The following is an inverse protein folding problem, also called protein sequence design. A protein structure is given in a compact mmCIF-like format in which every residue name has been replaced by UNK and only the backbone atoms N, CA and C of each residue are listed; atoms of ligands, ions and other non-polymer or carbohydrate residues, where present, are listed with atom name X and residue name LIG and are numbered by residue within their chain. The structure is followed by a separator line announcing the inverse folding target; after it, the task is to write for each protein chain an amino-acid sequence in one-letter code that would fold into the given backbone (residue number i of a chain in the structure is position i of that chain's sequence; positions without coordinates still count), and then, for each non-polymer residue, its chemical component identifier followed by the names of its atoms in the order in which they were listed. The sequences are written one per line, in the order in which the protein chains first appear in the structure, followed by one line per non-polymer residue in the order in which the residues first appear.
data_IF_455924073334
#
_entry.id   IF_455924073334
#
_cell.length_a   1.000
_cell.length_b   1.000
_cell.length_c   1.000
_cell.angle_alpha   90.00
_cell.angle_beta   90.00
_cell.angle_gamma   90.00
#
_symmetry.space_group_name_H-M   'P 1'
#
loop_
_entity.id
_entity.type
_entity.pdbx_description
1 polymer ?
#
# COMPACT_ATOMS: atom_id res chain seq x y z
N UNK A 1 -15.64 -6.08 10.23
CA UNK A 1 -14.54 -6.21 11.63
C UNK A 1 -13.81 -5.75 11.64
N UNK A 2 -13.35 -5.22 13.07
CA UNK A 2 -12.25 -4.56 13.36
C UNK A 2 -11.51 -5.76 13.76
N UNK A 3 -9.72 -5.36 13.98
CA UNK A 3 -8.54 -6.11 14.34
C UNK A 3 -8.91 -6.92 15.82
N UNK A 4 -9.59 -6.54 16.24
CA UNK A 4 -10.16 -6.82 17.74
C UNK A 4 -11.01 -8.18 17.64
N UNK A 5 -11.70 -8.17 16.93
CA UNK A 5 -12.78 -8.87 16.55
C UNK A 5 -12.11 -9.86 15.63
N UNK A 6 -11.34 -9.44 14.88
CA UNK A 6 -10.73 -10.95 14.51
C UNK A 6 -9.85 -11.56 15.21
N UNK A 7 -8.85 -11.31 16.04
CA UNK A 7 -8.35 -11.91 16.67
C UNK A 7 -9.13 -12.65 17.49
N UNK A 8 -10.13 -12.45 18.18
CA UNK A 8 -11.00 -12.68 18.94
C UNK A 8 -11.60 -13.97 18.64
N UNK A 9 -12.70 -13.42 17.38
CA UNK A 9 -12.62 -15.24 16.29
C UNK A 9 -11.55 -15.98 16.03
N UNK A 10 -10.11 -15.82 15.69
CA UNK A 10 -9.35 -16.59 15.75
C UNK A 10 -8.71 -17.28 16.36
N UNK A 11 -8.58 -16.63 18.22
CA UNK A 11 -8.04 -17.17 19.25
C UNK A 11 -9.38 -18.36 19.53
N UNK A 12 -10.74 -17.72 19.25
CA UNK A 12 -11.57 -19.01 19.48
C UNK A 12 -11.78 -20.29 19.06
N UNK A 13 -11.23 -19.84 17.78
CA UNK A 13 -11.26 -21.03 16.56
C UNK A 13 -9.92 -21.87 17.11
N UNK A 14 -9.09 -21.47 17.26
CA UNK A 14 -7.96 -22.49 17.83
C UNK A 14 -8.04 -23.03 18.61
N UNK A 15 -8.52 -22.14 20.39
CA UNK A 15 -9.42 -22.99 21.07
C UNK A 15 -10.35 -24.15 20.27
N UNK A 16 -11.24 -23.69 19.84
CA UNK A 16 -12.25 -24.92 19.88
C UNK A 16 -11.52 -25.96 18.88
N UNK A 17 -10.75 -25.96 17.74
CA UNK A 17 -10.01 -27.30 16.92
C UNK A 17 -9.21 -27.83 17.84
N UNK A 18 -8.47 -27.35 18.80
CA UNK A 18 -7.73 -27.99 19.90
C UNK A 18 -8.25 -28.69 20.50
N UNK A 19 -9.69 -28.41 21.11
CA UNK A 19 -10.44 -29.20 21.54
C UNK A 19 -11.48 -30.25 21.00
N UNK A 20 -11.67 -30.29 19.87
CA UNK A 20 -12.47 -30.80 18.95
C UNK A 20 -11.27 -32.46 18.41
N UNK A 21 -9.97 -31.98 18.62
CA UNK A 21 -8.87 -33.01 18.66
C UNK A 21 -8.41 -33.80 20.29
N UNK A 22 -9.26 -32.77 21.06
CA UNK A 22 -8.60 -34.14 22.38
C UNK A 22 -7.87 -33.23 22.87
N UNK A 23 -7.15 -32.21 22.93
CA UNK A 23 -5.51 -32.05 22.80
C UNK A 23 -6.11 -31.02 24.10
N UNK A 24 -4.50 -30.70 25.16
CA UNK A 24 -4.33 -30.11 26.41
C UNK A 24 -3.60 -28.81 25.91
N UNK A 25 -3.63 -27.55 26.13
CA UNK A 25 -3.13 -26.37 25.98
C UNK A 25 -0.96 -26.72 26.06
N UNK A 26 -0.87 -27.79 26.60
CA UNK A 26 0.44 -28.18 26.98
C UNK A 26 0.74 -28.97 25.78
N UNK A 27 0.13 -30.11 25.34
CA UNK A 27 0.15 -30.70 24.18
C UNK A 27 0.30 -30.27 22.80
N UNK A 28 -0.63 -29.60 22.42
CA UNK A 28 -0.55 -28.33 21.54
C UNK A 28 0.94 -27.45 21.88
N UNK A 29 0.80 -26.41 22.76
CA UNK A 29 2.24 -26.19 23.53
C UNK A 29 3.79 -27.08 22.82
N UNK A 30 3.55 -27.88 23.05
CA UNK A 30 4.80 -28.74 22.56
C UNK A 30 4.97 -28.99 21.40
N UNK A 31 3.95 -29.55 20.28
CA UNK A 31 4.09 -29.62 19.26
C UNK A 31 4.01 -28.34 18.04
N UNK A 32 4.08 -27.39 18.72
CA UNK A 32 4.68 -26.01 17.88
C UNK A 32 5.78 -25.49 18.63
N UNK A 33 6.63 -25.82 19.81
CA UNK A 33 7.54 -25.41 20.18
C UNK A 33 7.50 -23.85 21.07
N UNK A 34 6.37 -23.96 21.78
CA UNK A 34 5.83 -23.11 22.35
C UNK A 34 5.83 -23.09 24.00
N UNK A 35 5.44 -22.28 24.67
CA UNK A 35 5.08 -22.44 26.25
C UNK A 35 3.37 -22.69 26.32
N UNK A 36 3.00 -23.46 27.31
CA UNK A 36 1.72 -23.23 27.77
C UNK A 36 0.93 -22.33 27.75
N UNK A 37 1.55 -21.52 28.88
CA UNK A 37 1.44 -19.69 28.70
C UNK A 37 1.17 -18.81 27.41
N UNK A 38 1.97 -19.29 26.60
CA UNK A 38 1.53 -18.74 25.22
C UNK A 38 0.57 -19.33 24.42
N UNK A 39 0.12 -20.70 24.65
CA UNK A 39 -1.17 -20.81 24.09
C UNK A 39 -2.30 -20.16 25.02
N UNK A 40 -1.84 -20.56 26.07
CA UNK A 40 -3.09 -19.60 27.21
C UNK A 40 -3.39 -18.05 26.35
N UNK A 41 -2.39 -17.31 26.39
CA UNK A 41 -2.59 -15.94 25.84
C UNK A 41 -3.02 -15.98 24.61
N UNK A 42 -2.53 -16.89 23.97
CA UNK A 42 -3.36 -16.88 22.80
C UNK A 42 -5.09 -16.80 22.28
N UNK A 43 -5.27 -18.03 22.95
CA UNK A 43 -6.52 -18.63 22.98
C UNK A 43 -7.74 -17.51 23.59
N UNK A 44 -6.59 -16.70 24.71
CA UNK A 44 -7.59 -15.36 24.87
C UNK A 44 -7.39 -13.94 24.11
N UNK A 45 -6.99 -14.41 23.36
CA UNK A 45 -6.41 -12.99 22.04
C UNK A 45 -5.63 -12.01 22.80
N UNK A 46 -5.50 -12.61 23.86
CA UNK A 46 -4.26 -11.51 24.09
C UNK A 46 -2.86 -11.50 23.76
N UNK A 47 -2.61 -12.58 22.74
CA UNK A 47 -1.05 -12.83 22.16
C UNK A 47 -1.57 -12.68 20.65
N UNK A 48 -0.90 -12.04 19.97
CA UNK A 48 -1.20 -12.22 18.02
C UNK A 48 -0.01 -13.39 18.10
N UNK A 49 -0.31 -13.99 16.98
CA UNK A 49 0.60 -15.35 16.60
C UNK A 49 1.03 -14.52 15.49
N UNK A 50 2.23 -15.02 15.18
CA UNK A 50 3.49 -14.46 14.19
C UNK A 50 2.80 -15.01 12.97
N UNK A 51 3.32 -14.79 11.52
CA UNK A 51 2.88 -15.68 10.01
C UNK A 51 3.11 -17.28 10.22
N UNK A 52 4.09 -17.52 10.69
CA UNK A 52 5.47 -18.36 10.84
C UNK A 52 4.19 -19.55 12.02
N UNK A 53 3.84 -18.88 12.99
CA UNK A 53 3.12 -19.73 13.95
C UNK A 53 1.79 -20.09 13.45
N UNK A 54 0.59 -19.69 12.50
CA UNK A 54 -0.19 -19.27 11.91
C UNK A 54 0.11 -20.64 10.98
N UNK A 55 0.89 -21.36 10.63
CA UNK A 55 1.12 -22.40 9.83
C UNK A 55 1.50 -23.59 10.27
N UNK A 56 2.12 -23.60 11.71
CA UNK A 56 2.44 -24.63 12.57
C UNK A 56 1.12 -25.16 13.25
N UNK A 57 0.29 -24.09 13.69
CA UNK A 57 -0.64 -24.45 14.09
C UNK A 57 -1.84 -25.17 13.26
N UNK A 58 -1.89 -24.65 11.80
CA UNK A 58 -2.65 -25.51 11.19
C UNK A 58 -1.94 -26.45 10.88
N UNK A 59 -0.81 -27.48 10.64
CA UNK A 59 -0.42 -28.31 10.52
C UNK A 59 -0.70 -29.27 12.04
N UNK A 60 -0.69 -28.70 13.33
CA UNK A 60 -0.35 -28.62 14.20
C UNK A 60 -1.86 -29.51 14.72
N UNK A 61 -3.05 -29.00 14.00
CA UNK A 61 -4.56 -28.87 14.06
C UNK A 61 -4.67 -29.62 12.93
N UNK A 62 -3.99 -29.92 11.65
CA UNK A 62 -4.52 -30.74 10.90
C UNK A 62 -5.80 -30.09 9.63
N UNK A 63 -5.66 -28.56 9.74
CA UNK A 63 -6.36 -27.85 8.97
C UNK A 63 -5.48 -26.91 7.96
N UNK A 64 -6.23 -26.69 7.24
CA UNK A 64 -5.71 -25.31 6.33
C UNK A 64 -5.49 -23.95 7.05
N UNK A 65 -4.36 -23.15 7.15
CA UNK A 65 -4.60 -22.05 7.61
C UNK A 65 -5.25 -21.52 7.21
N UNK A 66 -6.03 -21.26 6.05
CA UNK A 66 -7.23 -20.21 5.70
C UNK A 66 -8.75 -20.62 6.59
N UNK A 67 -8.24 -21.78 7.09
CA UNK A 67 -9.65 -22.36 7.61
C UNK A 67 -9.49 -21.42 9.45
N UNK A 68 -7.87 -21.02 9.91
CA UNK A 68 -8.03 -20.35 10.86
C UNK A 68 -8.06 -18.91 10.45
N UNK A 69 -7.75 -18.29 9.71
CA UNK A 69 -8.29 -17.02 9.36
C UNK A 69 -9.46 -16.48 8.75
N UNK A 70 -10.77 -17.60 8.21
CA UNK A 70 -11.90 -17.41 7.86
C UNK A 70 -12.94 -16.84 8.94
N UNK A 71 -13.34 -16.00 8.59
CA UNK A 71 -14.70 -15.33 9.94
C UNK A 71 -15.96 -15.24 9.13
N UNK A 72 -16.69 -15.77 9.53
CA UNK A 72 -17.73 -15.72 8.76
C UNK A 72 -18.99 -14.19 9.67
N UNK A 73 -19.02 -13.33 8.50
CA UNK A 73 -20.07 -12.38 8.94
C UNK A 73 -21.54 -12.95 9.04
N UNK A 74 -22.32 -13.39 10.76
CA UNK A 74 -23.67 -13.58 11.02
C UNK A 74 -24.24 -12.56 10.75
N UNK A 75 -24.71 -12.19 9.71
CA UNK A 75 -25.56 -11.45 9.22
C UNK A 75 -26.40 -11.31 7.96
N UNK A 76 -27.88 -11.49 8.27
CA UNK A 76 -28.77 -12.20 7.09
C UNK A 76 -28.56 -10.61 6.23
N UNK A 77 -28.46 -10.68 4.36
CA UNK A 77 -29.41 -10.15 3.46
C UNK A 77 -28.90 -10.65 2.41
N UNK A 78 -28.91 -12.20 1.86
CA UNK A 78 -28.53 -12.95 0.74
C UNK A 78 -29.35 -12.03 -0.51
N UNK A 79 -31.25 -11.62 -0.84
CA UNK A 79 -31.68 -11.58 -1.56
C UNK A 79 -31.84 -10.21 -2.33
N UNK A 80 -31.05 -9.26 -1.10
CA UNK A 80 -32.06 -7.80 -2.29
C UNK A 80 -30.71 -6.84 -2.47
N UNK A 81 -29.65 -7.35 -2.65
CA UNK A 81 -28.03 -6.89 -2.91
C UNK A 81 -27.64 -7.04 -4.56
N UNK A 82 -28.37 -7.83 -4.67
CA UNK A 82 -27.93 -8.27 -6.23
C UNK A 82 -28.52 -7.06 -7.76
N UNK A 83 -29.00 -5.98 -7.28
CA UNK A 83 -29.70 -4.93 -8.03
C UNK A 83 -28.83 -3.68 -7.85
N UNK A 84 -28.30 -3.41 -7.34
CA UNK A 84 -27.62 -1.70 -6.70
C UNK A 84 -26.75 -1.44 -6.65
N UNK A 85 -25.41 -2.01 -6.96
CA UNK A 85 -24.04 -2.01 -6.21
C UNK A 85 -23.58 -2.12 -7.66
N UNK A 86 -23.08 -1.65 -8.05
CA UNK A 86 -21.50 -1.54 -9.02
C UNK A 86 -20.35 -1.42 -7.69
N UNK A 87 -20.19 -2.94 -7.67
CA UNK A 87 -18.84 -3.24 -6.91
C UNK A 87 -17.68 -2.28 -6.91
N UNK A 88 -17.32 -1.35 -6.37
CA UNK A 88 -15.83 -1.01 -6.47
C UNK A 88 -15.01 -2.39 -6.61
N UNK A 89 -14.15 -2.16 -7.65
CA UNK A 89 -13.23 -2.85 -8.10
C UNK A 89 -12.10 -2.90 -7.51
N UNK A 90 -11.76 -3.99 -6.64
CA UNK A 90 -11.47 -3.91 -5.87
C UNK A 90 -9.79 -4.34 -6.67
N UNK A 91 -8.94 -3.20 -7.07
CA UNK A 91 -7.42 -3.25 -8.42
C UNK A 91 -7.72 -4.99 -8.27
N UNK A 92 -7.54 -5.90 -9.56
CA UNK A 92 -7.78 -6.84 -9.83
C UNK A 92 -5.97 -6.92 -9.93
N UNK A 93 -5.11 -8.11 -9.10
CA UNK A 93 -4.20 -8.65 -9.92
C UNK A 93 -4.31 -9.06 -10.74
N UNK A 94 -4.18 -8.59 -11.79
CA UNK A 94 -4.89 -8.86 -13.64
C UNK A 94 -4.06 -10.19 -13.55
N UNK A 95 -4.48 -11.40 -13.09
CA UNK A 95 -4.42 -12.46 -13.65
C UNK A 95 -3.85 -12.69 -14.86
N UNK A 96 -2.94 -13.40 -15.21
CA UNK A 96 -2.15 -13.34 -16.71
C UNK A 96 -3.45 -14.01 -17.36
N UNK A 97 -3.76 -13.88 -18.70
CA UNK A 97 -4.97 -14.58 -19.44
C UNK A 97 -4.04 -15.70 -20.10
N UNK A 98 -4.17 -17.23 -19.46
CA UNK A 98 -3.74 -18.59 -20.04
C UNK A 98 -4.19 -18.98 -21.43
N UNK A 99 -4.93 -18.12 -21.82
CA UNK A 99 -5.08 -18.22 -23.39
C UNK A 99 -4.73 -17.33 -24.42
N UNK A 100 -4.07 -17.77 -25.25
CA UNK A 100 -3.30 -17.62 -26.38
C UNK A 100 -4.31 -16.64 -27.63
N UNK A 101 -4.36 -15.74 -27.68
CA UNK A 101 -4.61 -14.74 -28.98
C UNK A 101 -4.17 -15.57 -30.32
N UNK A 102 -5.11 -16.43 -30.49
CA UNK A 102 -4.88 -17.91 -32.11
C UNK A 102 -5.28 -17.19 -32.91
N UNK A 103 -6.05 -16.30 -33.51
CA UNK A 103 -6.86 -16.18 -34.75
C UNK A 103 -6.13 -14.97 -35.14
N UNK A 104 -5.81 -14.79 -36.22
CA UNK A 104 -5.43 -13.25 -37.10
C UNK A 104 -6.56 -11.93 -37.15
N UNK A 105 -7.62 -12.65 -36.75
CA UNK A 105 -9.15 -11.56 -36.48
C UNK A 105 -9.19 -10.81 -34.99
N UNK A 106 -8.74 -11.79 -34.30
CA UNK A 106 -8.50 -11.06 -32.67
C UNK A 106 -7.84 -10.09 -33.25
N UNK A 107 -6.04 -10.53 -33.45
CA UNK A 107 -5.32 -9.49 -33.21
C UNK A 107 -5.49 -8.18 -34.28
N UNK A 108 -6.05 -8.13 -35.34
CA UNK A 108 -6.21 -7.13 -36.04
C UNK A 108 -7.35 -6.10 -35.44
N UNK A 109 -8.14 -6.96 -34.85
CA UNK A 109 -9.24 -6.38 -33.91
C UNK A 109 -8.29 -5.33 -32.87
N UNK A 110 -7.67 -5.98 -31.61
CA UNK A 110 -7.14 -5.35 -30.62
C UNK A 110 -5.99 -4.48 -31.19
N UNK A 111 -5.05 -4.91 -32.16
CA UNK A 111 -4.64 -3.63 -33.10
C UNK A 111 -5.37 -2.31 -33.03
N UNK A 112 -6.40 -2.66 -33.67
CA UNK A 112 -6.97 -1.31 -33.95
C UNK A 112 -7.37 -0.73 -32.59
N UNK A 113 -8.21 -1.53 -31.74
CA UNK A 113 -8.58 -0.81 -30.85
C UNK A 113 -7.05 -0.06 -29.59
N UNK A 114 -5.84 -0.68 -29.78
CA UNK A 114 -4.88 -0.20 -29.62
C UNK A 114 -4.53 1.62 -30.02
N UNK A 115 -4.49 1.48 -31.26
CA UNK A 115 -4.14 2.38 -32.79
C UNK A 115 -4.84 3.61 -31.60
N UNK A 116 -6.37 3.38 -31.65
CA UNK A 116 -7.43 4.51 -31.02
C UNK A 116 -7.06 4.97 -29.94
N UNK A 117 -6.81 4.52 -28.82
CA UNK A 117 -6.78 4.51 -27.63
C UNK A 117 -5.08 4.89 -27.57
N UNK A 118 -4.14 4.96 -28.36
CA UNK A 118 -2.79 5.45 -28.38
C UNK A 118 -2.83 6.84 -28.94
N UNK A 119 -3.88 7.16 -29.86
CA UNK A 119 -4.16 8.78 -30.06
C UNK A 119 -4.29 9.80 -28.53
N UNK A 120 -4.95 9.46 -27.80
CA UNK A 120 -5.31 10.09 -26.59
C UNK A 120 -4.09 10.14 -25.78
N UNK A 121 -3.51 9.06 -25.70
CA UNK A 121 -2.72 8.71 -24.59
C UNK A 121 -1.65 9.61 -25.41
N UNK A 122 -1.09 9.61 -26.54
CA UNK A 122 -0.25 10.71 -27.12
C UNK A 122 -0.52 12.33 -27.09
N UNK A 123 -1.79 12.56 -26.86
CA UNK A 123 -1.95 13.83 -26.32
C UNK A 123 -1.68 13.95 -24.82
N UNK A 124 -1.88 12.82 -23.73
CA UNK A 124 -1.62 13.03 -22.52
C UNK A 124 -0.03 13.08 -22.41
N UNK A 125 0.56 12.63 -22.82
CA UNK A 125 2.38 12.53 -23.25
C UNK A 125 2.86 13.74 -23.68
N UNK A 126 2.03 14.49 -24.49
CA UNK A 126 2.39 15.91 -25.02
C UNK A 126 2.49 16.79 -23.99
N UNK A 127 0.99 16.73 -22.96
CA UNK A 127 0.89 17.86 -22.09
C UNK A 127 1.82 17.08 -20.98
N UNK A 128 2.40 15.63 -20.40
CA UNK A 128 3.51 15.48 -19.53
C UNK A 128 5.11 15.93 -20.43
N UNK A 129 5.23 16.32 -21.31
CA UNK A 129 6.16 16.98 -22.30
C UNK A 129 6.26 18.67 -21.82
N UNK A 130 4.91 19.25 -21.31
CA UNK A 130 5.33 20.68 -21.07
C UNK A 130 5.47 20.78 -19.32
N UNK A 131 5.47 19.77 -18.99
CA UNK A 131 5.70 19.59 -17.45
C UNK A 131 6.81 19.21 -16.96
N UNK A 132 7.72 18.99 -18.41
CA UNK A 132 8.94 17.90 -18.09
C UNK A 132 9.23 16.91 -17.87
N UNK A 133 7.77 16.00 -18.32
CA UNK A 133 7.71 14.19 -17.87
C UNK A 133 7.90 13.97 -19.25
N UNK A 134 8.79 13.12 -19.86
CA UNK A 134 9.72 12.34 -21.09
C UNK A 134 8.74 11.24 -21.19
N UNK A 135 8.36 10.35 -20.17
CA UNK A 135 7.73 9.03 -20.73
C UNK A 135 6.64 8.78 -19.29
N UNK A 136 5.44 9.03 -19.63
CA UNK A 136 4.07 9.35 -19.34
C UNK A 136 4.02 7.10 -17.99
N UNK A 137 5.09 6.20 -19.00
CA UNK A 137 4.66 4.95 -19.12
C UNK A 137 5.71 4.65 -17.83
N UNK A 138 6.66 5.34 -17.71
CA UNK A 138 7.98 4.96 -16.85
C UNK A 138 7.94 5.89 -15.73
N UNK A 139 8.24 5.62 -14.10
CA UNK A 139 8.70 6.10 -13.09
C UNK A 139 7.57 6.57 -12.57
N UNK A 140 6.36 5.95 -12.85
CA UNK A 140 4.62 6.97 -12.66
C UNK A 140 4.58 8.09 -12.99
N UNK A 141 5.29 8.39 -13.96
CA UNK A 141 5.47 9.65 -14.80
C UNK A 141 3.86 10.21 -14.96
N UNK A 142 2.70 9.69 -15.79
CA UNK A 142 1.54 9.88 -16.02
C UNK A 142 0.73 10.07 -14.41
N UNK A 143 0.94 9.65 -13.16
CA UNK A 143 0.63 9.70 -12.35
C UNK A 143 0.97 11.24 -11.49
N UNK A 144 2.43 11.08 -11.91
CA UNK A 144 3.54 12.29 -11.18
C UNK A 144 2.76 13.45 -11.87
N UNK A 145 2.12 13.32 -13.24
CA UNK A 145 1.93 14.57 -14.02
C UNK A 145 -0.04 14.89 -12.99
N UNK A 146 -0.54 13.85 -12.92
CA UNK A 146 -1.89 14.26 -12.34
C UNK A 146 -1.48 15.04 -11.20
N UNK A 147 -0.34 14.88 -10.04
CA UNK A 147 -0.36 15.45 -9.15
C UNK A 147 0.20 16.99 -9.51
N UNK A 148 1.05 17.34 -10.25
CA UNK A 148 1.63 18.43 -11.13
C UNK A 148 0.48 19.29 -11.04
N UNK A 149 -0.49 19.25 -12.23
CA UNK A 149 -1.40 19.51 -12.55
C UNK A 149 -2.33 20.30 -11.35
N UNK A 150 -2.87 19.09 -10.79
CA UNK A 150 -3.56 19.51 -9.46
C UNK A 150 -3.44 20.28 -8.24
N UNK A 151 -2.23 20.29 -8.09
CA UNK A 151 -1.56 21.01 -7.37
C UNK A 151 -0.68 22.63 -7.53
N UNK A 152 -1.04 22.59 -9.48
CA UNK A 152 -0.28 23.82 -9.76
C UNK A 152 1.13 23.70 -9.52
N UNK A 153 1.85 23.03 -10.06
CA UNK A 153 3.36 22.64 -9.96
C UNK A 153 3.54 22.56 -11.01
N UNK A 154 5.21 22.73 -11.07
CA UNK A 154 6.27 21.93 -12.21
C UNK A 154 7.41 21.05 -11.25
N UNK A 155 7.72 20.39 -12.12
CA UNK A 155 9.21 19.65 -11.82
C UNK A 155 10.42 20.78 -11.73
N UNK A 156 11.20 20.44 -10.18
CA UNK A 156 11.93 21.51 -10.45
C UNK A 156 13.28 20.91 -10.88
N UNK A 157 14.09 22.83 -11.74
CA UNK A 157 14.95 22.35 -12.42
C UNK A 157 16.12 21.58 -12.42
N UNK A 158 16.81 20.37 -12.85
CA UNK A 158 18.04 19.84 -12.24
C UNK A 158 18.15 18.39 -11.44
N UNK A 159 19.38 17.89 -11.33
CA UNK A 159 19.22 16.01 -11.31
C UNK A 159 19.26 16.17 -9.57
N UNK A 160 19.26 17.47 -8.97
CA UNK A 160 19.81 17.34 -7.44
C UNK A 160 18.69 18.25 -6.86
N UNK A 161 17.81 19.03 -7.19
CA UNK A 161 17.09 19.16 -6.64
C UNK A 161 15.80 18.35 -6.08
N UNK A 162 14.56 19.43 -5.31
CA UNK A 162 14.00 18.17 -4.67
C UNK A 162 12.76 18.08 -5.82
N UNK A 163 11.60 17.19 -5.68
CA UNK A 163 10.35 16.71 -6.68
C UNK A 163 10.17 17.69 -8.05
N UNK A 164 9.35 19.25 -6.83
CA UNK A 164 8.69 19.79 -7.27
C UNK A 164 8.88 21.17 -7.28
N UNK A 165 8.20 22.16 -7.63
CA UNK A 165 8.48 23.70 -7.20
C UNK A 165 7.04 24.72 -7.91
N UNK A 166 6.71 25.50 -7.08
CA UNK A 166 5.83 26.20 -7.11
C UNK A 166 5.87 27.35 -7.77
N UNK A 167 4.68 28.95 -8.47
CA UNK A 167 5.41 29.80 -8.56
C UNK A 167 5.94 30.64 -7.81
N UNK A 168 5.97 30.19 -6.83
CA UNK A 168 7.08 31.55 -5.68
C UNK A 168 8.29 30.46 -5.21
N UNK A 169 8.43 29.72 -6.28
CA UNK A 169 9.77 29.46 -6.33
C UNK A 169 10.37 28.06 -5.12
N UNK A 170 9.20 27.87 -4.14
CA UNK A 170 9.13 27.28 -3.04
C UNK A 170 9.04 25.57 -3.68
N UNK A 171 9.96 24.54 -2.94
CA UNK A 171 10.56 23.48 -3.46
C UNK A 171 9.48 22.62 -2.47
N UNK A 172 9.09 21.47 -2.95
CA UNK A 172 8.10 20.29 -2.71
C UNK A 172 9.31 19.01 -2.90
N UNK A 173 8.61 17.85 -2.06
CA UNK A 173 8.50 16.70 -2.31
C UNK A 173 7.58 15.68 -3.01
N UNK A 174 7.32 15.25 -3.85
CA UNK A 174 6.31 14.12 -4.42
C UNK A 174 6.56 12.66 -4.59
N UNK A 175 5.39 12.12 -3.65
CA UNK A 175 5.81 10.42 -3.75
C UNK A 175 4.11 10.29 -4.21
N UNK A 176 4.13 8.78 -4.89
CA UNK A 176 2.90 8.38 -5.44
C UNK A 176 3.15 6.92 -4.78
N UNK A 177 1.81 6.30 -4.54
CA UNK A 177 1.65 4.89 -4.02
C UNK A 177 0.09 4.44 -4.51
N UNK A 178 0.35 3.50 -5.04
CA UNK A 178 -0.74 2.09 -5.54
C UNK A 178 -1.43 1.33 -3.93
N UNK A 179 -2.44 2.03 -3.53
CA UNK A 179 -2.68 1.41 -2.22
C UNK A 179 -2.63 0.32 -2.43
N UNK A 180 -3.72 -0.59 -3.15
CA UNK A 180 -3.75 -1.93 -3.31
C UNK A 180 -2.52 -2.95 -3.22
N UNK A 181 -1.71 -2.19 -3.66
CA UNK A 181 0.10 -3.06 -4.50
C UNK A 181 0.61 -2.72 -3.28
N UNK A 182 0.56 -2.10 -2.39
CA UNK A 182 1.67 -1.59 -0.98
C UNK A 182 0.80 -2.27 -0.30
N UNK A 183 1.29 -3.73 -0.09
CA UNK A 183 1.81 -4.58 0.71
C UNK A 183 2.18 -4.14 2.00
N UNK A 184 3.48 -3.51 1.97
CA UNK A 184 4.18 -3.27 3.02
C UNK A 184 3.92 -1.86 3.51
N UNK A 185 2.71 -1.63 3.99
CA UNK A 185 2.56 -0.56 4.18
C UNK A 185 2.80 1.38 4.62
N UNK A 186 3.78 1.20 3.76
CA UNK A 186 3.70 2.64 3.63
C UNK A 186 4.57 3.15 2.45
N UNK A 187 4.86 4.59 2.03
CA UNK A 187 5.68 5.13 1.07
C UNK A 187 6.91 5.48 1.43
N UNK A 188 7.64 4.53 0.08
CA UNK A 188 8.92 4.58 0.23
C UNK A 188 9.32 5.91 0.28
N UNK A 189 10.99 6.31 0.39
CA UNK A 189 11.70 7.54 0.38
C UNK A 189 13.05 7.30 -0.28
N UNK A 190 13.81 7.22 -0.02
CA UNK A 190 15.24 7.47 -1.27
C UNK A 190 16.31 5.86 -0.75
N UNK A 191 16.27 5.08 -1.35
CA UNK A 191 17.04 3.77 -1.60
C UNK A 191 18.80 4.05 -0.86
N UNK A 192 19.28 5.26 -1.03
CA UNK A 192 20.71 5.70 -0.19
C UNK A 192 20.14 6.69 0.69
N UNK A 193 19.31 6.79 1.56
CA UNK A 193 19.21 7.91 2.54
C UNK A 193 20.41 8.37 3.48
N UNK A 194 20.64 9.51 3.60
CA UNK A 194 21.80 9.92 4.39
C UNK A 194 21.63 11.28 4.88
N UNK A 195 22.48 11.78 5.74
CA UNK A 195 22.25 12.79 6.67
C UNK A 195 21.93 14.05 5.45
N UNK A 196 22.98 14.11 4.37
CA UNK A 196 22.31 15.64 3.47
C UNK A 196 20.89 15.31 2.82
N UNK A 197 20.63 14.39 2.74
CA UNK A 197 19.23 13.91 1.98
C UNK A 197 18.09 14.41 3.24
N UNK A 198 17.94 13.81 4.58
CA UNK A 198 17.79 14.26 5.09
C UNK A 198 17.09 15.96 5.47
N UNK A 199 18.43 16.31 5.41
CA UNK A 199 18.54 18.36 5.69
C UNK A 199 17.67 18.68 4.37
N UNK A 200 17.89 17.94 3.27
CA UNK A 200 17.14 18.98 2.20
C UNK A 200 15.44 18.46 2.43
N UNK A 201 14.87 17.15 2.89
CA UNK A 201 13.88 16.70 3.60
C UNK A 201 13.13 17.66 4.34
N UNK A 202 13.83 18.50 5.47
CA UNK A 202 13.76 19.07 6.23
C UNK A 202 13.17 20.29 5.64
N UNK A 203 13.73 20.89 4.67
CA UNK A 203 13.91 22.31 3.94
C UNK A 203 12.78 22.26 3.18
N UNK A 204 12.14 21.39 2.72
CA UNK A 204 11.43 21.53 1.79
C UNK A 204 9.85 22.15 2.02
N UNK A 205 9.28 22.92 1.23
CA UNK A 205 7.85 23.43 1.62
C UNK A 205 7.16 22.64 2.36
N UNK A 206 6.91 21.26 1.96
CA UNK A 206 5.70 20.45 2.10
C UNK A 206 6.20 19.01 1.13
N UNK A 207 5.78 17.78 1.92
CA UNK A 207 5.71 16.54 0.90
C UNK A 207 4.16 16.51 0.29
N UNK A 208 3.84 16.18 -0.42
CA UNK A 208 3.14 15.88 -1.49
C UNK A 208 2.57 14.30 -1.86
N UNK A 209 2.27 13.40 -0.80
CA UNK A 209 1.66 12.26 -0.86
C UNK A 209 0.43 11.92 -1.74
N UNK A 210 0.33 11.09 -3.44
CA UNK A 210 -0.74 10.89 -3.90
C UNK A 210 -1.03 9.25 -3.81
N UNK A 211 -2.31 9.25 -3.14
CA UNK A 211 -2.96 7.85 -2.93
C UNK A 211 -3.90 7.19 -4.06
N UNK A 212 -2.91 6.37 -4.92
CA UNK A 212 -3.36 5.68 -6.46
C UNK A 212 -4.32 4.51 -5.80
N UNK A 213 -5.63 3.74 -6.83
CA UNK A 213 -5.57 2.20 -7.53
C UNK A 213 -5.61 2.74 -8.82
N UNK A 214 -4.66 1.29 -9.03
CA UNK A 214 -4.08 1.30 -10.16
C UNK A 214 -3.99 2.58 -10.84
N UNK A 215 -4.68 3.28 -11.88
CA UNK A 215 -3.59 4.81 -12.23
C UNK A 215 -4.67 5.66 -12.06
N UNK A 216 -5.67 5.39 -11.04
CA UNK A 216 -6.79 6.40 -10.85
C UNK A 216 -6.52 6.93 -9.38
N UNK A 217 -5.86 8.46 -9.74
CA UNK A 217 -5.58 8.97 -8.15
C UNK A 217 -7.16 8.97 -7.45
N UNK A 218 -7.25 8.94 -6.30
CA UNK A 218 -7.82 9.01 -5.35
C UNK A 218 -7.58 9.94 -4.19
N UNK A 219 -6.66 10.18 -3.45
CA UNK A 219 -6.49 11.00 -2.61
C UNK A 219 -4.81 12.02 -2.73
N UNK A 220 -4.76 12.88 -2.18
CA UNK A 220 -3.66 14.06 -2.18
C UNK A 220 -3.68 14.52 -0.92
N UNK A 221 -2.53 13.88 0.12
CA UNK A 221 -2.57 14.55 1.37
C UNK A 221 -1.08 15.46 1.31
N UNK A 222 -0.79 16.63 1.82
CA UNK A 222 0.10 17.56 2.41
C UNK A 222 0.62 17.87 3.55
N UNK A 223 1.96 16.72 3.40
CA UNK A 223 2.64 16.63 5.06
C UNK A 223 3.58 17.97 5.01
N UNK A 224 3.67 18.85 6.51
CA UNK A 224 4.89 19.30 6.94
C UNK A 224 5.69 18.67 7.31
N UNK A 225 7.10 19.50 7.19
CA UNK A 225 8.17 18.81 7.52
C UNK A 225 8.39 18.59 9.15
N UNK A 226 7.24 19.44 10.04
CA UNK A 226 6.87 19.60 11.29
C UNK A 226 6.41 18.32 11.92
N UNK A 227 5.63 17.61 10.68
CA UNK A 227 4.63 16.87 10.92
C UNK A 227 5.44 15.27 10.61
N UNK A 228 6.62 15.49 9.73
CA UNK A 228 7.25 14.26 9.34
C UNK A 228 8.73 14.42 10.81
N UNK A 229 9.16 15.32 10.96
CA UNK A 229 10.33 15.64 12.25
C UNK A 229 10.39 14.18 12.74
N UNK A 230 9.20 13.73 13.85
CA UNK A 230 9.65 12.56 14.11
C UNK A 230 10.30 11.73 13.58
N UNK A 231 10.06 11.02 12.51
CA UNK A 231 10.26 10.09 11.46
C UNK A 231 11.91 10.66 11.05
N UNK A 232 11.94 11.64 10.73
CA UNK A 232 13.42 12.00 10.30
C UNK A 232 14.50 12.45 11.37
N UNK A 233 13.88 12.30 13.01
CA UNK A 233 14.99 12.32 14.26
C UNK A 233 14.88 10.34 13.87
N UNK A 234 13.71 9.68 14.27
CA UNK A 234 14.35 8.21 14.27
C UNK A 234 15.35 7.48 12.88
N UNK A 235 15.20 8.51 11.78
CA UNK A 235 16.30 7.76 10.82
C UNK A 235 17.46 8.31 11.18
N UNK A 236 18.25 9.77 11.46
CA UNK A 236 18.67 10.35 12.01
C UNK A 236 19.80 9.51 12.80
N UNK A 237 19.01 9.43 14.07
CA UNK A 237 19.55 8.65 15.29
C UNK A 237 20.17 7.24 14.39
N UNK A 238 19.10 6.68 13.30
CA UNK A 238 20.18 5.55 12.65
C UNK A 238 21.10 5.43 11.96
N UNK A 239 21.11 6.43 11.62
CA UNK A 239 22.39 7.38 10.82
C UNK A 239 23.96 7.01 11.46
N UNK A 240 23.31 7.80 12.92
CA UNK A 240 24.43 8.38 13.61
C UNK A 240 25.66 6.59 14.20
N UNK A 241 24.55 5.44 14.36
CA UNK A 241 25.02 4.05 14.77
C UNK A 241 25.20 3.22 13.42
N UNK A 242 25.16 3.76 12.43
CA UNK A 242 25.35 2.78 11.18
C UNK A 242 26.92 3.27 10.48
N UNK A 243 27.58 3.01 9.53
CA UNK A 243 28.65 2.91 9.01
C UNK A 243 27.79 3.25 7.38
N UNK A 244 26.28 3.19 7.15
CA UNK A 244 26.12 2.98 5.99
C UNK A 244 24.86 3.63 5.77
N UNK A 245 24.63 4.13 4.33
CA UNK A 245 23.09 5.07 4.36
C UNK A 245 21.82 3.95 4.62
N UNK A 246 20.41 4.68 5.13
CA UNK A 246 19.36 3.98 4.83
C UNK A 246 18.70 3.19 3.89
N UNK A 247 18.73 2.08 3.14
CA UNK A 247 17.91 1.66 2.03
C UNK A 247 16.50 1.67 2.57
N UNK A 248 16.11 2.71 1.48
CA UNK A 248 14.65 2.93 1.38
C UNK A 248 13.33 2.76 3.10
N UNK A 249 13.77 3.50 3.45
CA UNK A 249 12.80 3.85 5.23
C UNK A 249 11.77 4.41 4.20
N UNK A 250 10.66 4.09 5.61
CA UNK A 250 9.37 3.98 4.89
C UNK A 250 8.42 5.15 5.52
N UNK A 251 7.50 5.72 5.13
CA UNK A 251 6.67 7.16 6.25
C UNK A 251 5.09 5.94 6.05
N UNK A 252 5.27 5.16 7.25
CA UNK A 252 3.70 4.37 7.40
C UNK A 252 2.36 5.28 6.80
N UNK A 253 1.61 5.08 6.21
CA UNK A 253 0.25 5.43 5.27
C UNK A 253 -0.41 5.82 6.90
N UNK A 254 -0.53 5.64 7.98
CA UNK A 254 -1.05 6.22 9.08
C UNK A 254 -0.82 7.68 9.39
N UNK A 255 0.70 7.62 9.32
CA UNK A 255 1.33 9.32 9.45
C UNK A 255 0.94 9.92 8.15
N UNK A 256 0.88 9.14 6.57
CA UNK A 256 0.52 10.19 5.88
C UNK A 256 -1.31 10.63 6.09
N UNK A 257 -2.07 9.81 6.66
CA UNK A 257 -3.23 10.29 6.64
C UNK A 257 -3.33 11.11 7.74
N UNK A 258 -2.50 11.61 8.46
CA UNK A 258 -2.49 12.24 9.44
C UNK A 258 -2.46 14.23 9.52
N UNK A 259 -1.61 14.14 7.65
CA UNK A 259 -1.64 15.37 6.85
C UNK A 259 -2.70 15.80 6.47
N UNK A 260 -2.56 17.23 5.81
CA UNK A 260 -3.73 17.73 5.09
C UNK A 260 -4.35 17.27 4.07
N UNK A 261 -5.78 16.78 3.87
CA UNK A 261 -6.21 16.37 3.04
C UNK A 261 -6.13 17.36 2.17
N UNK A 262 -5.74 17.64 0.88
CA UNK A 262 -5.54 18.31 0.02
C UNK A 262 -6.44 18.48 -1.75
N UNK A 263 -6.94 17.20 -1.64
CA UNK A 263 -7.46 15.80 -3.08
C UNK A 263 -8.38 15.29 -2.71
N UNK A 264 -10.11 14.87 -2.80
CA UNK A 264 -10.17 13.27 -3.08
C UNK A 264 -11.08 13.17 -4.24
N UNK A 265 -11.15 12.12 -4.76
CA UNK A 265 -12.27 11.42 -5.88
C UNK A 265 -13.54 11.90 -4.97
N UNK A 266 -13.82 11.65 -4.28
CA UNK A 266 -15.44 12.07 -3.56
C UNK A 266 -15.97 13.31 -3.55
N UNK A 267 -15.37 14.29 -3.48
CA UNK A 267 -15.71 15.70 -3.63
C UNK A 267 -15.66 16.37 -4.96
N UNK A 268 -15.58 16.13 -6.25
CA UNK A 268 -16.24 16.22 -7.62
C UNK A 268 -16.93 16.07 -7.83
#
# INVERSE_FOLDING_TARGET
MNYKEARQQFAAKVSQLRREKRMTQDELAELIDKTTDYISLLERGERSPSFELIFALAEALDVPATYLISFSQSGENKALVNTLIAEPVSPSVVEPVEEAVTTKEERISDAKRLENAMKSIQELQNLANEYGITDIFQDNGGKTLQLLILLGLRISPGREGNDAIDSEGKEYELKTINISLNRSGGVTTHHHLNQIILEKYRKVGAWYIGLYEGITLKQIYKLTPELLEPKFKEWEEKLKVRNDALNNPKIPLKLVRRGQLVYSDSQQ
#
